data_IF_196237675377
#
_entry.id   IF_196237675377
#
_cell.length_a   1.000
_cell.length_b   1.000
_cell.length_c   1.000
_cell.angle_alpha   90.00
_cell.angle_beta   90.00
_cell.angle_gamma   90.00
#
_symmetry.space_group_name_H-M   'P 1'
#
loop_
_entity.id
_entity.type
_entity.pdbx_description
1 polymer ?
#
# COMPACT_ATOMS: atom_id res chain seq x y z
N UNK A 1 -23.78 28.82 -0.06
CA UNK A 1 -22.48 28.47 -0.56
C UNK A 1 -21.59 27.02 0.09
N UNK A 2 -20.99 26.55 -1.13
CA UNK A 2 -19.93 25.35 -0.86
C UNK A 2 -18.46 25.99 -0.28
N UNK A 3 -18.37 25.79 0.91
CA UNK A 3 -17.11 26.18 1.57
C UNK A 3 -15.81 25.29 0.75
N UNK A 4 -15.20 26.35 0.11
CA UNK A 4 -13.62 25.87 -0.52
C UNK A 4 -13.10 24.89 -0.17
N UNK A 5 -12.84 23.70 -0.98
CA UNK A 5 -12.45 22.62 -0.05
C UNK A 5 -10.65 23.00 0.07
N UNK A 6 -10.62 22.77 1.49
CA UNK A 6 -9.19 23.36 1.86
C UNK A 6 -8.29 22.18 1.65
N UNK A 7 -7.72 21.98 1.10
CA UNK A 7 -6.82 21.09 0.52
C UNK A 7 -5.94 20.38 2.19
N UNK A 8 -5.42 19.63 2.17
CA UNK A 8 -4.62 19.07 3.16
C UNK A 8 -3.26 18.91 2.98
N UNK A 9 -2.47 19.92 2.38
CA UNK A 9 -1.17 19.94 1.86
C UNK A 9 -0.11 18.76 2.37
N UNK A 10 -0.51 19.33 3.90
CA UNK A 10 0.94 18.41 5.14
C UNK A 10 0.77 16.63 4.82
N UNK A 11 -0.45 16.22 4.17
CA UNK A 11 -1.14 14.83 4.31
C UNK A 11 -0.47 14.64 2.74
N UNK A 12 -0.52 15.46 1.78
CA UNK A 12 0.37 15.21 0.34
C UNK A 12 1.85 15.24 0.63
N UNK A 13 2.25 16.14 2.00
CA UNK A 13 3.66 16.28 2.06
C UNK A 13 4.04 15.26 2.50
N UNK A 14 3.26 14.11 3.74
CA UNK A 14 4.00 12.70 4.46
C UNK A 14 3.55 11.91 3.58
N UNK A 15 2.71 11.79 2.42
CA UNK A 15 2.31 10.66 1.26
C UNK A 15 4.10 10.91 0.57
N UNK A 16 4.24 12.48 0.11
CA UNK A 16 5.53 12.64 -1.03
C UNK A 16 6.99 11.96 0.10
N UNK A 17 6.87 12.39 1.47
CA UNK A 17 7.79 11.69 2.29
C UNK A 17 8.19 10.38 2.12
N UNK A 18 6.53 9.96 2.90
CA UNK A 18 7.34 8.40 2.50
C UNK A 18 7.46 7.36 2.04
N UNK A 19 7.08 7.97 0.51
CA UNK A 19 6.89 7.41 -0.82
C UNK A 19 9.00 7.46 -1.21
N UNK A 20 8.92 8.92 -1.03
CA UNK A 20 10.66 9.06 -1.20
C UNK A 20 11.80 8.14 0.09
N UNK A 21 11.11 8.03 0.82
CA UNK A 21 12.05 7.12 2.30
C UNK A 21 11.44 5.72 1.35
N UNK A 22 10.46 5.59 1.38
CA UNK A 22 10.45 3.93 0.74
C UNK A 22 11.02 3.59 -0.62
N UNK A 23 11.57 4.40 -1.29
CA UNK A 23 12.24 4.36 -2.70
C UNK A 23 13.73 4.20 -2.29
N UNK A 24 14.03 5.15 -0.99
CA UNK A 24 15.72 4.76 -0.64
C UNK A 24 16.47 3.70 0.42
N UNK A 25 15.35 3.24 0.46
CA UNK A 25 15.06 2.07 1.38
C UNK A 25 15.30 0.62 0.89
N UNK A 26 14.38 0.67 0.23
CA UNK A 26 14.45 -0.43 -1.18
C UNK A 26 16.00 -0.61 -2.10
N UNK A 27 16.09 0.68 -2.15
CA UNK A 27 17.55 0.78 -3.15
C UNK A 27 18.86 0.14 -2.23
N UNK A 28 18.74 1.00 -0.92
CA UNK A 28 19.80 0.81 0.31
C UNK A 28 20.00 -0.70 0.72
N UNK A 29 18.49 -1.07 1.12
CA UNK A 29 18.33 -2.54 1.92
C UNK A 29 18.74 -3.36 1.13
N UNK A 30 18.24 -3.09 -0.80
CA UNK A 30 18.65 -4.25 -1.53
C UNK A 30 20.07 -4.33 -2.33
N UNK A 31 20.33 -3.28 -2.27
CA UNK A 31 22.06 -3.26 -2.79
C UNK A 31 23.30 -2.83 -1.68
N UNK A 32 23.20 -2.08 -0.80
CA UNK A 32 24.25 -2.07 0.04
C UNK A 32 24.56 -3.40 0.80
N UNK A 33 26.09 -3.31 0.41
CA UNK A 33 26.90 -4.83 1.03
C UNK A 33 26.85 -4.98 2.18
N UNK A 34 26.40 -6.64 2.78
CA UNK A 34 26.05 -6.89 4.00
C UNK A 34 27.42 -6.56 4.99
N UNK A 35 28.63 -6.41 4.69
CA UNK A 35 29.78 -5.64 5.23
C UNK A 35 28.91 -4.43 5.94
N UNK A 36 28.57 -3.39 5.44
CA UNK A 36 28.18 -2.46 6.09
C UNK A 36 26.69 -2.32 6.62
N UNK A 37 26.15 -3.44 6.80
CA UNK A 37 24.97 -3.41 7.28
C UNK A 37 24.97 -3.45 8.96
N UNK A 38 25.79 -2.61 9.73
CA UNK A 38 26.36 -3.16 11.28
C UNK A 38 25.24 -2.07 11.48
N UNK A 39 24.44 -2.66 12.90
CA UNK A 39 23.78 -2.11 13.89
C UNK A 39 24.55 -1.35 14.70
N UNK A 40 25.82 -1.73 14.98
CA UNK A 40 26.78 -0.68 15.95
C UNK A 40 26.56 0.55 15.26
N UNK A 41 27.28 0.80 13.89
CA UNK A 41 27.04 2.43 13.12
C UNK A 41 26.43 3.08 13.34
N UNK A 42 25.97 3.96 13.59
CA UNK A 42 25.53 5.13 13.91
C UNK A 42 24.40 5.62 13.27
N UNK A 43 25.08 6.15 12.03
CA UNK A 43 24.07 6.07 10.66
C UNK A 43 23.51 5.13 9.86
N UNK A 44 23.62 4.26 9.83
CA UNK A 44 23.65 3.09 9.42
C UNK A 44 21.85 2.85 10.62
N UNK A 45 22.12 2.65 11.90
CA UNK A 45 21.34 2.63 12.75
C UNK A 45 19.92 3.54 13.17
N UNK A 46 20.57 4.89 12.46
CA UNK A 46 19.03 5.55 12.05
C UNK A 46 18.42 5.74 11.00
N UNK A 47 19.58 5.05 9.70
CA UNK A 47 18.97 4.86 8.67
C UNK A 47 17.88 3.76 8.63
N UNK A 48 18.32 2.78 8.89
CA UNK A 48 17.31 1.37 9.38
C UNK A 48 16.32 1.60 10.47
N UNK A 49 16.58 2.61 11.19
CA UNK A 49 15.22 3.18 11.82
C UNK A 49 14.02 3.72 11.35
N UNK A 50 14.45 4.38 10.19
CA UNK A 50 13.70 5.69 9.98
C UNK A 50 13.13 4.71 8.64
N UNK A 51 13.76 3.77 8.29
CA UNK A 51 13.06 2.61 6.97
C UNK A 51 11.99 2.18 7.93
N UNK A 52 12.25 1.55 8.90
CA UNK A 52 11.35 1.01 9.95
C UNK A 52 9.65 1.75 9.87
N UNK A 53 10.15 3.16 10.43
CA UNK A 53 8.75 3.80 10.47
C UNK A 53 8.15 4.18 8.92
N UNK A 54 8.66 3.93 8.14
CA UNK A 54 8.49 4.26 6.46
C UNK A 54 6.96 3.46 6.21
N UNK A 55 6.55 1.91 6.60
CA UNK A 55 5.05 1.47 5.66
C UNK A 55 4.38 1.81 7.17
N UNK A 56 4.54 2.07 8.54
CA UNK A 56 3.46 2.62 9.29
C UNK A 56 3.21 4.05 8.86
N UNK A 57 3.71 4.66 8.62
CA UNK A 57 3.24 5.66 8.06
C UNK A 57 2.54 5.80 6.67
N UNK A 58 2.86 5.24 5.81
CA UNK A 58 2.04 4.80 4.69
C UNK A 58 1.04 4.65 4.95
N UNK A 59 0.47 2.95 5.89
CA UNK A 59 -0.60 2.78 6.03
C UNK A 59 -1.44 3.92 6.58
N UNK A 60 -1.65 4.16 7.44
CA UNK A 60 -2.00 5.47 8.51
C UNK A 60 -2.25 6.42 7.35
N UNK A 61 -1.56 7.14 6.52
CA UNK A 61 -1.92 8.28 5.70
C UNK A 61 -2.85 7.30 4.76
N UNK A 62 -2.69 6.17 4.43
CA UNK A 62 -3.38 5.82 3.20
C UNK A 62 -4.72 5.52 3.90
N UNK A 63 -5.06 5.00 4.66
CA UNK A 63 -6.49 4.44 6.16
C UNK A 63 -6.75 6.52 6.13
N UNK A 64 -6.27 7.72 6.84
CA UNK A 64 -6.21 8.69 6.82
C UNK A 64 -7.27 8.89 5.82
N UNK A 65 -6.32 9.65 4.49
CA UNK A 65 -6.96 10.40 3.36
C UNK A 65 -7.82 9.85 2.72
N UNK A 66 -8.19 8.70 2.44
CA UNK A 66 -9.44 7.35 2.31
C UNK A 66 -10.69 7.99 3.09
N UNK A 67 -10.48 7.69 4.14
CA UNK A 67 -11.95 7.99 5.25
C UNK A 67 -12.09 9.91 4.95
N UNK A 68 -11.27 10.37 5.08
CA UNK A 68 -11.58 11.82 4.92
C UNK A 68 -12.41 12.23 3.62
N UNK A 69 -11.75 11.40 2.65
CA UNK A 69 -12.53 11.62 1.59
C UNK A 69 -14.20 11.22 1.94
N UNK A 70 -14.13 9.48 2.39
CA UNK A 70 -15.27 9.13 1.99
C UNK A 70 -16.43 9.85 3.29
N UNK A 71 -16.24 10.68 4.41
CA UNK A 71 -16.83 10.97 5.31
C UNK A 71 -17.41 12.60 5.06
N UNK A 72 -16.77 13.36 3.91
CA UNK A 72 -16.61 14.78 3.76
C UNK A 72 -17.61 14.58 2.90
N UNK A 73 -18.11 13.45 2.01
CA UNK A 73 -19.23 13.88 1.37
C UNK A 73 -20.77 13.60 1.68
N UNK A 74 -22.05 14.10 0.85
CA UNK A 74 -23.21 14.67 1.48
C UNK A 74 -24.06 13.39 1.73
N UNK A 75 -23.96 12.25 0.82
CA UNK A 75 -24.39 11.28 0.70
C UNK A 75 -23.58 10.34 1.67
N UNK A 76 -24.42 8.89 1.92
CA UNK A 76 -24.33 8.72 3.07
C UNK A 76 -24.73 6.89 2.37
N UNK A 77 -23.87 5.69 3.59
CA UNK A 77 -23.87 4.45 2.84
C UNK A 77 -23.52 3.75 1.07
N UNK A 78 -24.23 3.10 0.94
CA UNK A 78 -24.34 3.14 -0.93
C UNK A 78 -24.80 4.37 -1.73
N UNK A 79 -25.08 5.19 -1.59
CA UNK A 79 -25.13 6.13 -2.30
C UNK A 79 -24.23 7.22 -2.08
N UNK A 80 -22.85 6.81 -1.22
CA UNK A 80 -21.76 7.56 -1.04
C UNK A 80 -21.14 6.88 -2.44
N UNK A 81 -20.75 8.18 -3.28
CA UNK A 81 -20.38 7.75 -4.53
C UNK A 81 -18.32 7.49 -4.77
N UNK A 82 -18.16 7.89 -3.10
CA UNK A 82 -16.65 7.17 -2.47
C UNK A 82 -16.49 5.96 -2.49
N UNK A 83 -17.92 5.80 -1.88
CA UNK A 83 -17.83 3.96 -1.95
C UNK A 83 -17.33 3.09 -3.08
N UNK A 84 -18.45 3.47 -4.43
CA UNK A 84 -17.86 2.40 -5.38
C UNK A 84 -16.48 3.11 -5.81
N UNK A 85 -16.12 4.01 -5.95
CA UNK A 85 -14.48 4.53 -6.17
C UNK A 85 -13.48 3.94 -5.61
N UNK A 86 -13.73 3.86 -4.35
CA UNK A 86 -12.75 3.07 -2.76
C UNK A 86 -12.71 1.55 -3.30
N UNK A 87 -14.19 0.75 -3.87
CA UNK A 87 -13.85 -0.29 -4.09
C UNK A 87 -12.93 -0.96 -5.11
N UNK A 88 -13.44 0.18 -6.56
CA UNK A 88 -12.39 0.05 -7.37
C UNK A 88 -11.30 0.27 -7.11
N UNK A 89 -10.73 1.06 -6.15
CA UNK A 89 -9.61 1.74 -6.31
C UNK A 89 -9.05 0.50 -5.23
N UNK A 90 -9.70 -0.06 -4.62
CA UNK A 90 -8.92 -1.19 -3.25
C UNK A 90 -8.34 -2.22 -4.99
N UNK A 91 -9.55 -2.77 -5.06
CA UNK A 91 -9.96 -3.89 -6.47
C UNK A 91 -8.34 -3.84 -7.28
N UNK A 92 -8.19 -2.18 -8.03
CA UNK A 92 -7.22 -2.09 -8.46
C UNK A 92 -5.70 -1.98 -7.88
N UNK A 93 -5.79 -1.73 -6.66
CA UNK A 93 -4.38 -1.79 -6.09
C UNK A 93 -4.33 -3.41 -6.70
N UNK A 94 -4.69 -4.48 -5.77
CA UNK A 94 -4.95 -5.89 -5.78
C UNK A 94 -4.34 -6.35 -6.89
N UNK A 95 -5.56 -6.01 -7.89
CA UNK A 95 -4.39 -6.14 -9.33
C UNK A 95 -3.08 -5.92 -9.54
N UNK A 96 -2.66 -4.50 -9.32
CA UNK A 96 -1.31 -3.81 -9.79
C UNK A 96 -0.25 -4.87 -8.79
N UNK A 97 -0.58 -5.21 -7.93
CA UNK A 97 0.31 -5.56 -6.73
C UNK A 97 0.42 -7.40 -7.31
N UNK A 98 -0.36 -8.01 -8.04
CA UNK A 98 -0.40 -9.12 -8.21
C UNK A 98 0.66 -8.67 -10.25
N UNK A 99 -0.04 -8.40 -10.41
CA UNK A 99 0.51 -7.74 -12.10
C UNK A 99 1.78 -7.33 -11.71
N UNK A 100 2.56 -6.39 -10.67
CA UNK A 100 3.90 -6.37 -10.64
C UNK A 100 4.80 -7.25 -10.45
N UNK A 101 4.48 -8.43 -9.53
CA UNK A 101 5.00 -9.71 -9.21
C UNK A 101 4.75 -11.02 -10.63
N UNK A 102 4.39 -10.37 -11.50
CA UNK A 102 4.32 -11.55 -12.30
C UNK A 102 5.57 -11.26 -13.78
N UNK A 103 6.13 -12.14 -14.35
CA UNK A 103 6.97 -12.23 -15.09
C UNK A 103 6.28 -12.41 -16.31
N UNK A 104 6.13 -11.53 -17.71
CA UNK A 104 5.49 -11.90 -18.70
C UNK A 104 5.78 -12.87 -19.38
N UNK A 105 7.49 -12.74 -19.78
CA UNK A 105 7.84 -13.61 -20.37
C UNK A 105 7.82 -15.26 -19.77
N UNK A 106 7.52 -15.17 -18.67
CA UNK A 106 7.60 -16.41 -18.08
C UNK A 106 6.30 -16.50 -18.25
N UNK A 107 5.16 -16.40 -17.96
CA UNK A 107 4.07 -16.24 -18.09
C UNK A 107 3.33 -17.02 -19.64
N UNK A 108 4.11 -16.33 -20.44
CA UNK A 108 3.92 -16.48 -22.47
C UNK A 108 4.37 -18.34 -22.47
N UNK A 109 5.69 -18.41 -21.49
CA UNK A 109 5.81 -19.95 -21.48
C UNK A 109 5.18 -20.49 -20.66
N UNK A 110 4.08 -20.18 -20.09
CA UNK A 110 2.85 -21.33 -18.92
C UNK A 110 3.63 -21.26 -17.68
N UNK A 111 4.78 -20.57 -17.26
CA UNK A 111 5.51 -20.70 -15.86
C UNK A 111 4.86 -19.81 -14.95
N UNK A 112 4.20 -19.94 -13.54
CA UNK A 112 3.42 -18.65 -12.98
C UNK A 112 4.83 -18.98 -11.83
N UNK A 113 5.83 -18.15 -11.16
CA UNK A 113 6.66 -18.05 -10.59
C UNK A 113 6.72 -17.87 -8.79
N UNK A 114 7.28 -18.37 -8.08
CA UNK A 114 6.99 -18.10 -6.55
C UNK A 114 6.28 -17.14 -6.03
N UNK A 115 7.24 -15.96 -6.57
CA UNK A 115 7.44 -14.27 -5.98
C UNK A 115 5.68 -14.20 -6.56
N UNK A 116 5.23 -14.49 -7.29
CA UNK A 116 4.01 -14.43 -7.72
C UNK A 116 2.68 -14.15 -6.72
N UNK A 117 2.74 -15.17 -5.60
CA UNK A 117 1.62 -15.05 -4.50
C UNK A 117 2.91 -14.19 -3.45
N UNK A 118 3.51 -13.90 -3.56
CA UNK A 118 4.01 -12.91 -2.22
C UNK A 118 3.41 -11.41 -2.23
N UNK A 119 2.80 -11.21 -1.04
CA UNK A 119 2.00 -10.62 -1.41
C UNK A 119 2.85 -8.71 -0.25
N UNK A 120 2.54 -7.98 -1.56
CA UNK A 120 2.90 -6.57 -0.67
C UNK A 120 2.18 -5.93 -0.33
N UNK A 121 3.25 -4.70 0.44
CA UNK A 121 2.06 -3.31 0.65
C UNK A 121 0.82 -2.67 -0.33
N UNK A 122 1.12 -2.74 -1.56
CA UNK A 122 0.20 -2.95 -2.38
C UNK A 122 -1.48 -3.21 -1.69
N UNK A 123 -1.16 -4.73 -2.12
CA UNK A 123 -2.23 -6.28 -1.74
C UNK A 123 -3.30 -5.57 -0.37
N UNK A 124 -2.03 -5.27 0.74
CA UNK A 124 -2.78 -4.65 1.81
C UNK A 124 -3.39 -3.10 1.90
N UNK A 125 -2.60 -2.79 0.97
CA UNK A 125 -3.88 -0.99 1.51
C UNK A 125 -5.02 -1.73 0.86
N UNK A 126 -4.94 -2.08 -0.17
CA UNK A 126 -6.15 -2.61 -1.40
C UNK A 126 -6.99 -3.02 -0.38
N UNK A 127 -6.71 -4.23 0.09
CA UNK A 127 -7.30 -4.87 1.23
C UNK A 127 -7.75 -3.62 2.33
N UNK A 128 -6.95 -3.34 3.07
CA UNK A 128 -7.54 -2.28 3.96
C UNK A 128 -8.24 -1.63 3.59
N UNK A 129 -8.82 -0.66 2.22
CA UNK A 129 -9.55 0.50 2.12
C UNK A 129 -10.65 -0.40 1.61
N UNK A 130 -10.63 -1.92 1.18
CA UNK A 130 -11.94 -2.61 1.00
C UNK A 130 -12.60 -2.98 2.62
N UNK A 131 -11.65 -3.61 3.74
CA UNK A 131 -11.94 -3.35 4.82
C UNK A 131 -12.85 -1.90 5.77
N UNK A 132 -11.88 -0.92 5.33
CA UNK A 132 -12.69 0.22 5.77
C UNK A 132 -13.80 0.41 5.47
N UNK A 133 -14.39 0.43 3.92
CA UNK A 133 -15.27 0.50 3.74
C UNK A 133 -16.58 -0.57 4.11
N UNK A 134 -15.62 -1.53 4.09
CA UNK A 134 -17.32 -2.75 4.57
C UNK A 134 -17.66 -2.42 6.37
N UNK A 135 -16.59 -1.64 6.70
CA UNK A 135 -16.92 -1.26 7.92
C UNK A 135 -17.29 -0.16 7.94
N UNK A 136 -17.68 0.58 7.43
CA UNK A 136 -18.22 2.04 7.30
C UNK A 136 -19.66 1.75 6.86
N UNK A 137 -20.17 0.72 6.15
CA UNK A 137 -21.38 0.16 5.46
C UNK A 137 -21.80 -0.22 6.55
N UNK A 138 -20.96 -1.24 7.56
CA UNK A 138 -21.77 -1.88 8.68
C UNK A 138 -22.13 -1.19 9.61
N UNK A 139 -21.21 0.50 10.17
CA UNK A 139 -21.65 1.24 11.13
C UNK A 139 -22.42 2.66 10.35
N UNK A 140 -22.50 2.70 8.81
CA UNK A 140 -23.47 4.37 8.74
C UNK A 140 -24.51 4.62 8.81
N UNK A 141 -25.39 3.35 10.01
CA UNK A 141 -26.44 3.92 10.24
C UNK A 141 -26.75 4.15 11.46
N UNK A 142 -25.44 4.07 12.33
CA UNK A 142 -25.09 4.48 13.74
C UNK A 142 -24.84 6.07 14.07
N UNK A 143 -24.49 6.21 15.09
CA UNK A 143 -23.69 6.87 15.57
C UNK A 143 -22.42 7.39 15.20
N UNK A 144 -21.67 8.50 14.47
CA UNK A 144 -20.70 8.68 13.51
C UNK A 144 -19.73 8.18 14.79
N UNK A 145 -19.28 8.01 15.84
CA UNK A 145 -18.21 7.69 16.47
C UNK A 145 -18.05 5.86 16.63
N UNK A 146 -19.43 5.38 16.74
CA UNK A 146 -19.27 4.06 16.53
C UNK A 146 -18.21 3.89 15.55
N UNK A 147 -18.25 4.29 14.36
CA UNK A 147 -17.67 3.82 13.37
C UNK A 147 -15.68 4.25 13.73
N UNK A 148 -15.79 5.06 14.25
CA UNK A 148 -14.00 5.60 14.55
C UNK A 148 -13.75 4.46 15.79
N UNK A 149 -14.93 4.50 16.95
CA UNK A 149 -14.18 3.02 18.19
C UNK A 149 -14.10 1.71 17.24
N UNK A 150 -15.03 1.50 16.28
CA UNK A 150 -14.75 -0.06 15.59
C UNK A 150 -13.14 -0.10 14.80
N UNK A 151 -13.35 0.86 14.25
CA UNK A 151 -11.88 1.68 13.52
C UNK A 151 -10.72 1.12 14.55
N UNK A 152 -10.50 1.66 16.05
CA UNK A 152 -9.78 2.21 17.04
C UNK A 152 -9.52 0.87 17.69
N UNK A 153 -10.97 0.29 18.21
CA UNK A 153 -10.95 -1.28 18.56
C UNK A 153 -10.43 -2.42 17.80
N UNK A 154 -10.26 -2.51 16.68
CA UNK A 154 -9.62 -3.50 15.52
C UNK A 154 -8.30 -3.04 15.80
N UNK A 155 -7.65 -1.90 15.38
CA UNK A 155 -6.42 -1.58 14.92
C UNK A 155 -5.79 -1.92 16.65
N UNK A 156 -6.62 -1.87 17.97
CA UNK A 156 -5.96 -2.16 19.44
C UNK A 156 -5.84 -3.72 19.60
N UNK A 157 -6.66 -4.14 18.78
CA UNK A 157 -6.79 -6.05 18.98
C UNK A 157 -6.15 -6.57 17.95
N UNK A 158 -5.78 -6.00 16.70
CA UNK A 158 -5.02 -6.49 16.17
C UNK A 158 -3.23 -5.96 16.39
N UNK A 159 -3.13 -4.92 17.52
CA UNK A 159 -1.00 -4.71 17.74
C UNK A 159 -1.41 -5.29 19.00
N UNK A 160 -2.43 -5.98 19.96
CA UNK A 160 -2.40 -6.31 21.34
C UNK A 160 -2.35 -7.78 21.02
N UNK A 161 -2.61 -8.78 19.90
CA UNK A 161 -2.96 -9.96 19.80
C UNK A 161 -1.65 -10.54 19.15
N UNK A 162 -0.73 -9.43 18.62
CA UNK A 162 0.29 -9.79 17.63
C UNK A 162 1.09 -10.93 18.07
N UNK A 163 1.67 -10.90 19.26
CA UNK A 163 2.43 -12.16 20.09
C UNK A 163 2.01 -13.43 20.19
N UNK A 164 0.25 -13.10 19.37
CA UNK A 164 -0.35 -14.64 19.49
C UNK A 164 -0.54 -15.27 17.89
N UNK A 165 -1.32 -14.26 16.99
CA UNK A 165 -1.35 -14.60 15.50
C UNK A 165 -0.04 -14.89 15.40
N UNK A 166 1.19 -14.36 15.42
CA UNK A 166 2.59 -13.97 14.33
C UNK A 166 3.64 -15.87 14.51
N UNK A 167 2.78 -16.54 15.14
CA UNK A 167 3.43 -17.75 16.02
C UNK A 167 2.13 -18.93 14.81
N UNK A 168 1.40 -18.24 14.18
CA UNK A 168 0.88 -19.14 13.07
C UNK A 168 1.20 -19.11 11.49
N UNK A 169 1.69 -20.01 11.55
CA UNK A 169 2.30 -20.40 10.19
C UNK A 169 1.17 -21.20 8.95
N UNK A 170 -0.38 -20.79 9.65
CA UNK A 170 -1.50 -21.65 8.39
C UNK A 170 -1.17 -22.56 7.33
N UNK A 171 -0.59 -23.10 7.76
CA UNK A 171 -0.07 -24.69 6.61
C UNK A 171 -1.51 -25.15 6.13
N UNK A 172 -2.50 -25.10 6.96
CA UNK A 172 -3.60 -25.45 6.15
C UNK A 172 -4.28 -24.89 5.02
N UNK A 173 -3.87 -23.61 4.87
CA UNK A 173 -4.06 -22.72 3.74
C UNK A 173 -3.48 -22.79 2.58
N UNK A 174 -4.02 -22.49 1.16
CA UNK A 174 -3.03 -22.21 0.06
C UNK A 174 -2.04 -21.03 0.10
N UNK A 175 -1.13 -21.63 -0.11
CA UNK A 175 0.26 -20.38 0.02
C UNK A 175 -0.36 -19.16 -0.31
N UNK A 176 -1.34 -18.81 -1.59
CA UNK A 176 -2.00 -17.84 -1.95
C UNK A 176 -2.61 -16.96 -1.05
N UNK A 177 -3.36 -17.44 0.03
CA UNK A 177 -4.21 -17.37 0.85
C UNK A 177 -3.03 -17.06 2.15
N UNK A 178 -2.63 -18.15 2.60
CA UNK A 178 -1.73 -18.03 3.47
C UNK A 178 -0.50 -16.69 3.57
N UNK A 179 -0.21 -16.19 2.44
CA UNK A 179 0.67 -14.81 2.64
C UNK A 179 0.27 -13.78 2.71
N UNK A 180 -1.16 -13.37 3.04
CA UNK A 180 -2.09 -12.77 3.63
C UNK A 180 -1.62 -12.48 4.94
N UNK A 181 -2.06 -13.88 5.90
CA UNK A 181 -1.66 -13.75 6.84
C UNK A 181 -0.57 -13.85 7.89
N UNK A 182 0.29 -14.50 6.95
CA UNK A 182 2.07 -15.24 7.62
C UNK A 182 2.98 -14.70 7.03
N UNK A 183 4.30 -14.75 7.23
CA UNK A 183 5.29 -14.27 6.78
C UNK A 183 6.28 -15.65 5.88
N UNK A 184 5.55 -16.82 7.14
CA UNK A 184 6.31 -18.04 6.97
C UNK A 184 6.73 -18.51 5.34
N UNK A 185 6.03 -17.94 4.38
CA UNK A 185 5.86 -18.41 2.89
C UNK A 185 6.90 -17.29 2.13
N UNK A 186 7.89 -16.47 2.88
CA UNK A 186 8.46 -15.67 2.46
C UNK A 186 8.00 -14.10 2.27
N UNK A 187 6.03 -13.86 2.62
CA UNK A 187 6.04 -12.54 2.22
C UNK A 187 6.26 -11.61 3.11
N UNK A 188 6.94 -10.41 2.89
CA UNK A 188 7.19 -9.50 3.75
C UNK A 188 6.28 -8.84 4.47
N UNK A 189 5.13 -8.50 3.35
CA UNK A 189 3.96 -7.85 4.28
C UNK A 189 2.83 -8.46 4.22
N UNK A 190 1.58 -8.80 5.40
CA UNK A 190 0.75 -9.47 5.33
C UNK A 190 -0.62 -8.43 5.73
N UNK A 191 -1.60 -8.78 5.87
CA UNK A 191 -2.96 -8.24 6.12
C UNK A 191 -2.79 -7.47 7.97
N UNK A 192 -2.69 -8.48 8.22
CA UNK A 192 -2.36 -8.55 10.02
C UNK A 192 -1.03 -8.72 10.36
N UNK A 193 -0.40 -7.48 11.20
CA UNK A 193 -0.67 -5.98 11.98
C UNK A 193 -1.30 -5.38 11.05
N UNK A 194 -0.84 -4.76 9.42
CA UNK A 194 -0.81 -3.73 8.75
C UNK A 194 -2.42 -3.02 8.57
N UNK A 195 -3.02 -3.50 8.70
CA UNK A 195 -4.45 -2.89 8.91
C UNK A 195 -5.19 -2.18 10.07
N UNK A 196 -4.16 -2.44 11.04
CA UNK A 196 -4.09 -1.88 12.51
C UNK A 196 -3.99 -0.05 11.64
N UNK A 197 -2.83 -0.10 10.99
CA UNK A 197 -2.42 1.23 11.04
C UNK A 197 -3.16 1.46 9.95
N UNK A 198 -3.90 1.42 9.15
CA UNK A 198 -4.45 2.34 8.15
C UNK A 198 -6.47 1.84 8.83
N UNK A 199 -6.53 1.22 9.71
CA UNK A 199 -7.48 1.87 10.32
C UNK A 199 -7.60 2.49 11.48
N UNK A 200 -6.19 2.87 12.33
CA UNK A 200 -5.88 4.04 13.12
C UNK A 200 -5.84 5.11 12.44
N UNK A 201 -5.22 5.62 10.75
CA UNK A 201 -5.51 6.26 9.70
C UNK A 201 -6.66 7.23 9.87
N UNK A 202 -8.26 5.83 9.47
CA UNK A 202 -9.17 6.17 9.15
C UNK A 202 -10.20 7.14 10.05
N UNK A 203 -9.93 6.19 11.76
CA UNK A 203 -9.98 7.04 13.02
C UNK A 203 -9.64 8.25 13.41
N UNK A 204 -8.46 8.42 12.99
CA UNK A 204 -8.20 9.91 12.96
C UNK A 204 -8.79 10.79 12.64
N UNK A 205 -8.71 10.35 10.77
CA UNK A 205 -9.68 11.39 9.72
C UNK A 205 -11.02 11.83 10.28
N UNK A 206 -11.37 10.96 11.19
CA UNK A 206 -12.50 11.51 11.94
C UNK A 206 -12.84 12.14 13.15
N UNK A 207 -11.73 12.44 13.54
CA UNK A 207 -11.77 13.60 14.45
C UNK A 207 -11.12 14.96 13.69
N UNK A 208 -10.24 14.49 13.01
CA UNK A 208 -9.39 15.51 12.40
C UNK A 208 -10.48 16.57 11.16
N UNK A 209 -11.54 15.78 10.87
CA UNK A 209 -12.79 16.40 10.36
C UNK A 209 -13.63 16.79 11.19
N UNK A 210 -14.03 16.50 12.01
CA UNK A 210 -14.83 16.88 13.25
C UNK A 210 -14.83 18.13 13.76
N UNK A 211 -12.93 18.23 14.29
CA UNK A 211 -12.36 19.66 15.03
C UNK A 211 -11.62 20.47 14.66
N UNK A 212 -11.31 20.06 12.89
CA UNK A 212 -10.30 21.28 12.40
C UNK A 212 -11.17 22.64 12.50
N UNK A 213 -12.14 22.60 12.33
CA UNK A 213 -12.86 24.48 12.33
C UNK A 213 -13.06 25.08 13.16
N UNK A 214 -12.08 24.31 14.55
CA UNK A 214 -11.86 24.78 15.75
C UNK A 214 -10.72 26.04 15.63
N UNK A 215 -10.50 27.00 16.51
CA UNK A 215 -9.75 28.21 15.97
C UNK A 215 -8.62 27.68 16.34
N UNK A 216 -8.21 26.85 17.51
CA UNK A 216 -6.66 26.08 18.56
C UNK A 216 -6.48 24.76 17.92
N UNK A 217 -7.19 23.95 16.86
CA UNK A 217 -7.48 22.79 16.16
C UNK A 217 -5.74 22.23 15.90
N UNK A 218 -5.04 23.19 14.67
CA UNK A 218 -3.79 23.00 14.72
C UNK A 218 -2.52 22.73 16.14
N UNK A 219 -2.45 23.57 17.01
CA UNK A 219 -2.08 23.67 17.96
C UNK A 219 -2.18 22.59 19.27
N UNK A 220 -3.86 22.40 19.02
CA UNK A 220 -4.33 21.17 19.88
C UNK A 220 -3.16 19.77 19.40
N UNK A 221 -4.09 19.79 18.20
CA UNK A 221 -3.72 18.66 17.53
C UNK A 221 -2.02 18.39 17.23
N UNK A 222 -1.43 19.22 17.03
CA UNK A 222 0.28 18.62 17.55
C UNK A 222 0.63 18.39 18.69
N UNK A 223 0.05 19.64 19.74
CA UNK A 223 0.74 18.97 21.27
C UNK A 223 0.21 17.54 21.44
N UNK A 224 -0.99 17.25 21.39
CA UNK A 224 -1.77 15.85 21.39
C UNK A 224 -0.76 14.97 20.81
N UNK A 225 -0.52 14.74 19.56
CA UNK A 225 -0.08 13.76 18.76
C UNK A 225 1.51 13.80 18.98
N UNK A 226 2.20 15.04 19.93
CA UNK A 226 3.48 15.05 19.96
C UNK A 226 3.54 14.07 21.84
N UNK A 227 2.69 14.60 22.30
CA UNK A 227 3.37 13.89 24.21
C UNK A 227 2.09 12.01 23.69
N UNK A 228 1.56 11.57 22.62
CA UNK A 228 0.94 11.01 22.75
C UNK A 228 2.25 9.88 21.99
N UNK A 229 3.00 10.26 20.90
CA UNK A 229 4.07 9.60 19.98
C UNK A 229 4.96 9.85 21.14
N UNK A 230 5.37 10.75 21.90
CA UNK A 230 6.51 10.48 22.71
C UNK A 230 5.82 9.21 23.99
N UNK A 231 4.53 9.18 24.14
CA UNK A 231 4.46 8.29 25.54
C UNK A 231 4.54 6.84 24.89
N UNK A 232 4.17 6.74 23.52
CA UNK A 232 3.80 5.79 22.92
C UNK A 232 5.52 5.08 23.30
N UNK A 233 6.17 5.88 22.44
CA UNK A 233 7.38 5.11 21.86
C UNK A 233 8.16 5.26 23.05
N UNK A 234 8.56 5.74 24.22
CA UNK A 234 9.94 5.59 25.68
C UNK A 234 8.63 5.16 26.74
N UNK A 235 7.25 5.00 27.33
CA UNK A 235 6.44 4.77 28.05
C UNK A 235 5.86 3.47 27.77
N UNK A 236 5.43 2.94 26.67
CA UNK A 236 4.33 2.17 26.41
C UNK A 236 5.03 0.22 26.55
N UNK A 237 6.71 0.32 26.21
CA UNK A 237 6.69 -1.08 27.00
C UNK A 237 6.68 -1.37 28.45
N UNK A 238 6.84 -0.88 29.12
CA UNK A 238 7.01 -0.55 30.58
C UNK A 238 5.86 -0.88 30.83
N UNK A 239 4.25 0.07 30.68
CA UNK A 239 3.32 0.28 30.96
C UNK A 239 2.69 -1.88 30.40
N UNK A 240 3.28 -1.97 29.36
CA UNK A 240 2.66 -3.67 29.14
C UNK A 240 3.55 -4.34 30.54
N UNK A 241 4.37 -3.97 30.44
CA UNK A 241 5.37 -5.00 31.75
C UNK A 241 4.41 -4.59 32.89
N UNK A 242 4.50 -3.74 32.85
CA UNK A 242 3.35 -2.75 34.94
C UNK A 242 2.14 -4.15 34.60
N UNK A 243 1.71 -3.90 33.73
CA UNK A 243 0.03 -4.34 33.87
C UNK A 243 0.31 -6.20 33.57
N UNK A 244 1.09 -6.63 32.84
CA UNK A 244 1.64 -7.91 32.99
C UNK A 244 1.97 -8.41 34.63
N UNK A 245 2.54 -7.36 35.26
CA UNK A 245 2.93 -8.03 36.55
C UNK A 245 1.28 -7.35 37.72
N UNK A 246 0.97 -6.79 37.14
CA UNK A 246 -0.22 -6.42 38.15
C UNK A 246 -1.38 -7.69 37.96
N UNK A 247 -1.39 -8.08 36.90
CA UNK A 247 -2.68 -8.40 35.80
C UNK A 247 -2.19 -10.21 35.83
N UNK A 248 -1.23 -10.77 36.12
CA UNK A 248 -0.46 -11.73 35.80
C UNK A 248 -0.64 -12.72 34.24
N UNK A 249 -1.19 -11.91 33.18
CA UNK A 249 -1.56 -12.29 32.21
C UNK A 249 -0.22 -12.48 30.98
N UNK A 250 0.77 -12.93 30.43
CA UNK A 250 1.52 -13.10 29.84
C UNK A 250 1.68 -12.55 28.54
N UNK A 251 0.21 -12.19 27.80
CA UNK A 251 0.17 -11.57 26.72
C UNK A 251 0.98 -10.01 27.06
N UNK A 252 1.14 -9.45 27.55
CA UNK A 252 1.54 -8.37 28.47
C UNK A 252 3.22 -8.41 28.39
N UNK A 253 3.41 -9.47 28.99
CA UNK A 253 5.28 -9.42 29.08
C UNK A 253 5.56 -9.70 27.63
N UNK A 254 4.86 -10.54 26.56
CA UNK A 254 5.28 -11.00 25.56
C UNK A 254 5.31 -9.56 24.26
N UNK A 255 3.95 -8.58 24.67
CA UNK A 255 4.69 -7.28 24.15
C UNK A 255 4.82 -6.53 24.54
N UNK A 256 6.29 -6.46 25.89
CA UNK A 256 6.70 -5.63 26.21
C UNK A 256 8.42 -6.35 25.38
N UNK A 257 8.78 -7.26 25.07
CA UNK A 257 9.60 -7.83 24.65
C UNK A 257 9.66 -7.66 22.84
N UNK A 258 9.12 -7.47 22.33
CA UNK A 258 8.57 -7.01 20.69
C UNK A 258 7.29 -6.00 20.34
N UNK A 259 7.67 -4.80 21.60
CA UNK A 259 6.57 -3.28 21.43
C UNK A 259 6.80 -2.59 19.93
N UNK A 260 7.15 -3.34 18.82
CA UNK A 260 7.58 -2.39 17.50
C UNK A 260 6.10 -2.00 17.20
N UNK A 261 4.95 -2.47 17.38
CA UNK A 261 3.72 -1.47 16.52
C UNK A 261 3.43 -0.32 17.41
N UNK A 262 3.37 -0.46 19.29
CA UNK A 262 2.67 0.61 19.55
C UNK A 262 4.12 1.82 19.42
N UNK A 263 5.01 1.30 19.61
CA UNK A 263 6.27 2.22 19.16
C UNK A 263 6.47 2.87 17.72
N UNK A 264 5.99 2.27 16.77
CA UNK A 264 5.84 2.55 15.42
C UNK A 264 4.82 3.45 15.42
N UNK A 265 3.72 3.43 16.26
CA UNK A 265 2.09 4.25 15.90
C UNK A 265 2.84 5.34 16.74
N UNK A 266 3.79 5.17 17.52
CA UNK A 266 4.07 6.71 18.54
C UNK A 266 5.05 7.37 17.50
N UNK A 267 5.52 7.07 16.56
CA UNK A 267 6.87 7.60 15.11
C UNK A 267 5.88 8.34 14.04
N UNK A 268 4.27 7.24 14.52
CA UNK A 268 3.99 8.11 13.19
C UNK A 268 2.70 8.93 13.35
N UNK A 269 2.69 9.09 15.04
CA UNK A 269 1.87 10.34 15.49
C UNK A 269 2.59 11.58 15.45
N UNK A 270 4.54 11.19 15.83
CA UNK A 270 5.53 12.51 15.73
C UNK A 270 5.54 12.60 14.40
N UNK A 271 5.57 11.93 13.09
CA UNK A 271 5.58 12.55 11.67
C UNK A 271 4.48 13.59 11.31
N UNK A 272 3.00 12.63 11.82
CA UNK A 272 2.06 13.56 11.61
C UNK A 272 2.24 15.13 12.19
N UNK A 273 2.66 15.07 13.62
CA UNK A 273 2.63 16.65 14.02
C UNK A 273 3.52 17.56 13.40
N UNK A 274 4.77 16.63 13.31
CA UNK A 274 5.88 17.28 12.60
C UNK A 274 5.34 18.19 11.19
N UNK A 275 4.50 17.26 10.34
CA UNK A 275 4.41 18.05 8.80
C UNK A 275 3.03 18.73 9.01
N UNK A 276 2.16 18.84 10.20
CA UNK A 276 1.19 19.40 10.90
C UNK A 276 1.90 20.88 10.88
N UNK A 277 2.97 20.64 11.88
CA UNK A 277 3.58 22.04 12.33
C UNK A 277 4.46 22.79 10.80
N UNK A 278 4.98 22.16 9.94
CA UNK A 278 5.18 22.37 8.78
C UNK A 278 4.52 23.07 7.74
N UNK A 279 3.32 22.40 7.92
CA UNK A 279 2.46 22.81 6.99
C UNK A 279 2.09 24.28 5.80
N UNK A 280 2.74 25.27 6.66
CA UNK A 280 2.75 26.43 6.10
C UNK A 280 4.09 26.36 5.04
N UNK A 281 5.09 25.63 5.12
CA UNK A 281 6.25 25.80 4.36
C UNK A 281 6.12 24.53 2.66
N UNK A 282 5.02 23.65 3.13
CA UNK A 282 4.82 22.42 2.41
C UNK A 282 3.96 22.66 0.75
N UNK A 283 3.88 23.72 0.91
CA UNK A 283 3.08 24.19 -0.99
C UNK A 283 4.11 24.14 -2.12
N UNK A 284 5.02 23.61 -1.76
CA UNK A 284 6.20 23.72 -3.54
C UNK A 284 5.24 22.67 -3.89
N UNK A 285 5.01 22.60 -5.17
CA UNK A 285 4.21 22.51 -6.67
C UNK A 285 4.52 20.45 -6.53
N UNK A 286 6.28 20.57 -6.89
CA UNK A 286 6.56 19.23 -6.85
C UNK A 286 6.50 18.42 -6.25
N UNK A 287 6.36 18.83 -4.65
CA UNK A 287 6.15 18.08 -3.67
C UNK A 287 5.27 17.34 -3.52
N UNK A 288 4.19 18.28 -3.95
CA UNK A 288 2.41 17.97 -3.55
C UNK A 288 2.27 17.09 -4.99
N UNK A 289 2.53 16.86 -5.81
CA UNK A 289 2.94 16.04 -7.23
C UNK A 289 3.25 14.70 -6.89
N UNK A 290 4.50 14.59 -5.85
CA UNK A 290 4.80 13.24 -5.68
C UNK A 290 4.06 12.92 -4.83
N UNK A 291 3.73 13.39 -3.79
CA UNK A 291 2.89 13.04 -2.58
C UNK A 291 1.17 12.07 -4.01
N UNK A 292 0.87 12.95 -4.54
CA UNK A 292 -0.18 12.55 -5.44
C UNK A 292 -0.33 11.54 -6.47
N UNK A 293 1.57 11.24 -6.74
CA UNK A 293 1.56 9.92 -7.98
C UNK A 293 2.27 8.77 -7.25
N UNK A 294 1.70 8.47 -5.81
CA UNK A 294 2.64 7.65 -5.04
C UNK A 294 2.45 5.91 -5.59
N UNK A 295 0.95 5.72 -5.91
CA UNK A 295 1.19 4.58 -7.43
C UNK A 295 1.96 4.45 -8.56
N UNK A 296 2.32 5.71 -9.53
CA UNK A 296 2.85 5.53 -10.42
C UNK A 296 4.72 5.52 -10.24
N UNK A 297 4.78 6.02 -8.99
CA UNK A 297 5.98 6.21 -8.63
C UNK A 297 6.62 4.64 -8.26
N UNK A 298 5.36 3.79 -7.70
CA UNK A 298 5.37 2.89 -6.83
C UNK A 298 5.63 1.77 -7.70
N UNK A 299 4.98 1.78 -8.92
CA UNK A 299 5.09 0.88 -10.20
C UNK A 299 6.16 0.99 -11.09
N UNK A 300 7.28 2.31 -11.04
CA UNK A 300 7.97 2.65 -11.78
C UNK A 300 9.60 1.80 -11.09
N UNK A 301 9.27 2.10 -9.43
CA UNK A 301 10.54 1.98 -8.86
C UNK A 301 10.49 0.30 -9.09
N UNK A 302 9.29 -0.27 -9.21
CA UNK A 302 9.81 -2.23 -8.85
C UNK A 302 9.91 -2.44 -10.19
N UNK A 303 9.35 -1.52 -11.25
CA UNK A 303 10.13 -1.99 -12.77
C UNK A 303 11.75 -1.68 -12.76
N UNK A 304 12.13 -1.05 -12.33
CA UNK A 304 13.60 -0.30 -12.18
C UNK A 304 14.04 -1.37 -11.34
N UNK A 305 14.16 -1.26 -10.12
CA UNK A 305 14.78 -2.18 -8.96
C UNK A 305 14.77 -3.41 -9.18
N UNK A 306 13.72 -4.24 -9.07
CA UNK A 306 13.18 -5.42 -9.59
C UNK A 306 13.15 -5.92 -10.29
N UNK A 307 13.22 -5.21 -11.56
CA UNK A 307 13.07 -6.39 -12.58
C UNK A 307 11.64 -6.11 -13.45
N UNK A 308 10.27 -5.82 -12.65
CA UNK A 308 9.22 -6.60 -12.74
C UNK A 308 8.75 -6.44 -14.51
N UNK A 309 7.80 -7.62 -15.00
CA UNK A 309 7.47 -7.58 -16.64
C UNK A 309 8.33 -8.46 -17.07
N UNK A 310 9.66 -7.84 -16.85
CA UNK A 310 10.91 -8.39 -17.87
C UNK A 310 12.26 -9.24 -17.29
N UNK A 311 12.28 -9.00 -15.74
CA UNK A 311 12.97 -9.75 -15.28
C UNK A 311 14.79 -9.00 -14.88
N UNK A 312 14.80 -8.01 -15.68
CA UNK A 312 15.62 -7.06 -15.69
C UNK A 312 15.84 -5.99 -14.78
N UNK A 313 15.85 -6.32 -13.74
CA UNK A 313 15.97 -5.23 -12.22
C UNK A 313 17.57 -5.28 -11.67
N UNK A 314 17.76 -3.55 -11.50
CA UNK A 314 19.33 -3.60 -11.07
C UNK A 314 19.82 -4.61 -9.34
N UNK A 315 18.56 -5.15 -8.71
CA UNK A 315 18.71 -5.88 -7.79
C UNK A 315 18.82 -7.54 -8.20
N UNK A 316 19.09 -7.85 -9.54
CA UNK A 316 19.26 -8.71 -10.61
C UNK A 316 21.02 -8.37 -10.01
N UNK A 317 21.63 -7.37 -10.56
CA UNK A 317 23.11 -7.58 -10.77
C UNK A 317 23.83 -6.80 -9.52
N UNK A 318 23.52 -6.31 -8.69
CA UNK A 318 23.75 -5.28 -7.85
C UNK A 318 23.25 -5.80 -6.24
N UNK A 319 22.76 -7.09 -6.32
CA UNK A 319 22.10 -7.31 -4.61
C UNK A 319 23.45 -7.46 -4.01
N UNK A 320 23.36 -6.96 -2.42
CA UNK A 320 24.04 -6.53 -1.52
C UNK A 320 25.69 -6.58 -2.37
N UNK A 321 26.04 -5.92 -3.04
CA UNK A 321 27.23 -5.87 -4.06
C UNK A 321 27.87 -4.54 -3.72
N UNK A 322 27.39 -2.94 -3.12
CA UNK A 322 27.37 -1.91 -3.43
C UNK A 322 28.42 -1.10 -2.27
N UNK A 323 29.35 -0.52 -2.30
CA UNK A 323 29.61 -0.08 -0.70
C UNK A 323 29.02 1.12 -0.53
N UNK A 324 29.20 1.78 0.15
CA UNK A 324 27.83 3.22 0.84
C UNK A 324 28.87 3.93 -0.68
N UNK A 325 29.69 4.07 -0.49
CA UNK A 325 29.83 5.70 -1.74
C UNK A 325 29.54 5.48 -2.90
N UNK A 326 28.87 4.33 -3.51
CA UNK A 326 28.14 4.01 -4.63
C UNK A 326 26.75 4.10 -3.98
N UNK A 327 26.40 3.13 -2.88
CA UNK A 327 24.91 2.95 -2.75
C UNK A 327 24.04 4.65 -2.22
N UNK A 328 24.68 5.74 -1.41
CA UNK A 328 24.29 6.44 -1.19
C UNK A 328 23.76 7.52 -2.44
N UNK A 329 24.86 7.80 -3.29
CA UNK A 329 24.72 8.56 -4.64
C UNK A 329 22.97 7.65 -5.26
N UNK A 330 24.00 6.47 -5.52
CA UNK A 330 22.68 5.34 -6.69
C UNK A 330 21.26 5.54 -6.24
N UNK A 331 20.90 6.00 -4.44
CA UNK A 331 19.56 6.10 -3.95
C UNK A 331 19.04 7.07 -4.76
N UNK A 332 20.14 8.02 -4.28
CA UNK A 332 19.45 9.67 -4.97
C UNK A 332 19.24 9.63 -6.46
N UNK A 333 19.84 9.46 -7.03
CA UNK A 333 19.62 8.90 -8.37
C UNK A 333 18.61 8.10 -8.69
N UNK A 334 18.21 6.85 -8.15
CA UNK A 334 17.18 6.01 -8.11
C UNK A 334 15.91 6.65 -8.09
N UNK A 335 15.58 7.77 -7.14
CA UNK A 335 14.75 8.29 -6.78
C UNK A 335 14.68 9.66 -7.53
N UNK A 336 15.43 9.88 -7.92
CA UNK A 336 15.26 11.48 -9.19
C UNK A 336 14.65 10.58 -10.34
N UNK A 337 15.39 9.60 -10.94
CA UNK A 337 14.72 8.44 -12.15
C UNK A 337 13.17 8.52 -11.83
N UNK A 338 13.05 7.52 -11.14
CA UNK A 338 12.05 6.81 -10.14
C UNK A 338 10.81 7.93 -9.98
N UNK A 339 11.25 9.21 -9.59
CA UNK A 339 10.19 9.88 -9.51
C UNK A 339 9.88 10.83 -10.74
N UNK A 340 10.91 11.12 -11.67
CA UNK A 340 10.76 12.23 -12.56
C UNK A 340 10.00 11.15 -13.78
N UNK A 341 10.18 9.76 -14.34
CA UNK A 341 9.30 9.03 -15.37
C UNK A 341 8.01 8.82 -14.41
N UNK A 342 7.68 8.56 -13.18
CA UNK A 342 6.51 8.69 -12.65
C UNK A 342 5.50 10.05 -12.74
N UNK A 343 6.70 10.77 -12.76
CA UNK A 343 5.60 12.44 -13.12
C UNK A 343 5.46 12.49 -14.94
N UNK A 344 6.29 12.52 -15.14
CA UNK A 344 6.04 12.02 -16.74
C UNK A 344 5.04 11.35 -17.30
N UNK A 345 5.20 10.32 -16.65
CA UNK A 345 4.15 8.91 -17.07
C UNK A 345 2.50 9.89 -16.56
N UNK A 346 2.47 10.31 -15.56
CA UNK A 346 1.33 11.17 -15.11
C UNK A 346 0.78 12.28 -16.23
N UNK A 347 1.94 12.70 -16.20
CA UNK A 347 1.19 14.00 -17.57
C UNK A 347 0.74 13.91 -18.61
N UNK A 348 1.47 12.32 -19.43
CA UNK A 348 0.66 12.13 -20.58
C UNK A 348 -0.18 10.45 -20.14
N UNK A 349 -0.95 10.07 -19.28
CA UNK A 349 -1.57 9.53 -18.82
C UNK A 349 -2.48 8.88 -19.40
N UNK A 350 -3.07 9.84 -19.91
CA UNK A 350 -4.75 10.16 -20.74
C UNK A 350 -4.51 10.19 -22.10
N UNK A 351 -3.22 10.69 -22.32
CA UNK A 351 -2.96 10.34 -24.35
C UNK A 351 -2.06 8.74 -23.99
N UNK A 352 -2.02 8.36 -23.21
CA UNK A 352 -1.36 7.30 -23.54
C UNK A 352 -3.00 5.91 -23.30
N UNK A 353 -3.16 6.10 -22.12
CA UNK A 353 -4.91 5.28 -22.37
C UNK A 353 -5.58 5.34 -23.17
N UNK A 354 -5.83 6.68 -24.24
CA UNK A 354 -6.60 6.44 -25.34
C UNK A 354 -5.71 5.90 -26.50
N UNK A 355 -4.63 6.05 -26.30
CA UNK A 355 -4.06 5.43 -27.62
C UNK A 355 -3.97 3.59 -27.26
N UNK A 356 -3.63 3.35 -25.95
CA UNK A 356 -3.70 1.87 -25.46
C UNK A 356 -5.56 1.20 -25.97
N UNK A 357 -6.40 2.21 -25.56
CA UNK A 357 -7.66 1.69 -25.82
C UNK A 357 -7.91 1.37 -27.45
N UNK A 358 -7.86 2.73 -28.51
CA UNK A 358 -7.44 3.03 -29.75
C UNK A 358 -6.91 1.47 -30.12
N UNK A 359 -5.44 0.95 -29.57
CA UNK A 359 -4.77 0.09 -30.22
C UNK A 359 -5.63 -1.37 -29.76
N UNK A 360 -6.26 -1.47 -28.80
CA UNK A 360 -6.87 -2.44 -28.40
C UNK A 360 -8.30 -3.06 -29.17
N UNK A 361 -8.85 -1.58 -29.13
CA UNK A 361 -9.74 -1.53 -30.34
C UNK A 361 -9.94 -2.29 -31.73
N UNK A 362 -8.77 -1.39 -32.17
CA UNK A 362 -8.32 -2.08 -33.25
C UNK A 362 -7.89 -3.68 -33.64
N UNK A 363 -6.65 -3.96 -32.72
CA UNK A 363 -6.83 -5.24 -32.70
C UNK A 363 -7.84 -6.55 -32.28
N UNK A 364 -8.99 -6.20 -31.68
CA UNK A 364 -10.33 -7.02 -31.26
C UNK A 364 -11.24 -7.09 -32.66
N UNK A 365 -11.31 -5.48 -32.98
CA UNK A 365 -11.55 -5.78 -34.92
C UNK A 365 -10.91 -6.59 -35.74
N UNK A 366 -9.97 -6.30 -35.63
CA UNK A 366 -8.76 -7.46 -36.57
C UNK A 366 -8.95 -9.21 -36.31
N UNK A 367 -9.43 -8.96 -34.91
CA UNK A 367 -9.46 -10.57 -34.60
C UNK A 367 -11.35 -10.86 -34.85
N UNK A 368 -11.55 -9.82 -34.61
CA UNK A 368 -13.76 -10.33 -35.05
C UNK A 368 -13.57 -10.73 -36.37
N UNK A 369 -12.80 -9.96 -36.93
CA UNK A 369 -12.52 -10.24 -38.36
C UNK A 369 -12.08 -11.19 -39.46
N UNK A 370 -10.89 -11.83 -38.65
CA UNK A 370 -10.35 -12.85 -38.54
C UNK A 370 -11.03 -14.10 -38.38
N UNK A 371 -11.61 -13.95 -37.39
CA UNK A 371 -12.23 -14.72 -36.73
C UNK A 371 -13.68 -15.56 -37.94
N UNK A 372 -14.74 -14.25 -38.23
CA UNK A 372 -15.87 -14.43 -38.85
C UNK A 372 -15.27 -14.50 -40.48
N UNK A 373 -13.78 -14.02 -40.55
CA UNK A 373 -13.45 -14.84 -42.31
C UNK A 373 -13.26 -16.40 -42.05
N UNK A 374 -12.18 -17.12 -41.05
CA UNK A 374 -12.30 -18.26 -40.89
C UNK A 374 -12.94 -18.93 -40.52
N UNK A 375 -14.37 -18.67 -39.93
CA UNK A 375 -15.89 -19.01 -39.79
C UNK A 375 -16.06 -19.72 -41.12
N UNK A 376 -16.44 -18.16 -42.05
CA UNK A 376 -16.97 -18.36 -43.70
C UNK A 376 -16.03 -19.47 -44.12
N UNK A 377 -14.80 -19.58 -44.28
CA UNK A 377 -14.18 -20.66 -44.84
C UNK A 377 -14.14 -21.87 -44.52
N UNK A 378 -14.47 -22.28 -43.55
CA UNK A 378 -14.00 -23.52 -42.63
C UNK A 378 -15.73 -23.90 -42.74
N UNK A 379 -16.69 -23.25 -42.60
CA UNK A 379 -17.59 -23.83 -42.32
C UNK A 379 -18.23 -24.60 -43.93
N UNK A 380 -17.80 -23.97 -45.37
CA UNK A 380 -18.53 -24.53 -45.94
C UNK A 380 -17.54 -26.10 -46.48
N UNK A 381 -16.27 -25.71 -45.77
CA UNK A 381 -15.08 -27.41 -46.12
C UNK A 381 -15.86 -28.57 -45.21
N UNK A 382 -15.99 -28.02 -43.96
CA UNK A 382 -16.26 -28.84 -42.67
C UNK A 382 -18.17 -29.18 -43.37
N UNK A 383 -18.73 -28.79 -44.08
CA UNK A 383 -20.16 -28.94 -44.87
C UNK A 383 -19.64 -30.21 -45.64
N UNK A 384 -18.59 -29.77 -46.81
CA UNK A 384 -18.67 -30.39 -47.50
C UNK A 384 -17.81 -32.17 -46.90
N UNK A 385 -17.13 -31.69 -46.16
CA UNK A 385 -16.39 -33.17 -45.41
C UNK A 385 -17.24 -33.79 -44.80
N UNK A 386 -18.57 -33.32 -44.05
CA UNK A 386 -19.47 -34.00 -43.28
C UNK A 386 -20.35 -34.98 -44.19
N UNK A 387 -20.69 -33.77 -45.42
CA UNK A 387 -21.41 -34.76 -46.42
C UNK A 387 -20.60 -35.89 -47.36
N UNK A 388 -19.34 -36.01 -47.06
CA UNK A 388 -18.61 -37.33 -47.59
C UNK A 388 -18.98 -38.43 -46.57
N UNK A 389 -19.52 -38.51 -45.50
CA UNK A 389 -19.71 -39.64 -44.55
C UNK A 389 -21.28 -39.50 -44.63
N UNK A 390 -22.05 -38.81 -45.15
CA UNK A 390 -23.49 -39.66 -45.27
C UNK A 390 -23.83 -40.69 -45.84
N UNK A 391 -24.46 -42.21 -45.39
CA UNK A 391 -24.38 -42.98 -46.41
C UNK A 391 -25.47 -42.83 -47.36
N UNK A 392 -25.11 -42.84 -48.73
CA UNK A 392 -26.11 -42.80 -49.77
C UNK A 392 -27.38 -44.26 -49.03
N UNK A 393 -28.35 -43.18 -49.37
CA UNK A 393 -29.81 -43.52 -49.60
C UNK A 393 -29.97 -44.60 -50.64
N UNK A 394 -30.45 -45.01 -50.84
CA UNK A 394 -30.74 -46.36 -51.74
C UNK A 394 -32.58 -45.39 -52.57
#
# INVERSE_FOLDING_TARGET
MSKPTTRLYFIDAIRAWAILMMLQGHFIDGLLDNAFRDGTNTAYGIWKYFRGITAPVFFTVSGFIFTYLLVRDKKTGFKNPRVKKGIRRGLELLFIGYLLRTNLWGLLSGQIYDSFYLVDVLHCIGLSLLGIIGIYLITYKRKKQVFALVLTGIALLLFLFEPVYKQWGFTFLPQALANYLTKANGSVFTLIPWFGYAAIGASLSLLFTKYRDLRYFYPLAITLFSLAGYVLIYFSSDAFLALSRYTGIQLFADIYFNNYLFIRLGNVLLVFAIFMLLRGFMKNRTLLRIGQSTLSIYVVHFIILYGSFTGLGLYRYLHHSLTPHFAVPGALLFIIVSTYTALRYEDHKEAIKRTIAMGTKAALASLEAFAVNTYQVSKPRLIRFLRRFRPAKN
#
